data_IF_957047601872
#
_entry.id   IF_957047601872
#
_cell.length_a   1.000
_cell.length_b   1.000
_cell.length_c   1.000
_cell.angle_alpha   90.00
_cell.angle_beta   90.00
_cell.angle_gamma   90.00
#
_symmetry.space_group_name_H-M   'P 1'
#
loop_
_entity.id
_entity.type
_entity.pdbx_description
1 polymer ?
#
# COMPACT_ATOMS: atom_id res chain seq x y z
N UNK A 1 3.19 -9.14 -19.42
CA UNK A 1 1.38 -9.63 -19.53
C UNK A 1 1.66 -9.14 -17.92
N UNK A 2 1.04 -7.70 -18.22
CA UNK A 2 0.15 -6.66 -17.15
C UNK A 2 -0.91 -6.87 -16.71
N UNK A 3 -1.29 -7.33 -15.84
CA UNK A 3 -2.63 -7.32 -15.38
C UNK A 3 -3.61 -6.04 -16.10
N UNK A 4 -4.97 -6.47 -15.34
CA UNK A 4 -5.39 -5.20 -15.59
C UNK A 4 -5.38 -4.01 -14.70
N UNK A 5 -4.72 -2.93 -15.24
CA UNK A 5 -4.16 -2.01 -14.32
C UNK A 5 -5.30 -1.75 -13.21
N UNK A 6 -5.21 -1.58 -11.76
CA UNK A 6 -6.63 -1.01 -11.10
C UNK A 6 -7.07 0.24 -11.39
N UNK A 7 -7.98 0.38 -11.94
CA UNK A 7 -8.14 1.91 -12.26
C UNK A 7 -8.21 2.93 -11.29
N UNK A 8 -7.94 4.22 -11.51
CA UNK A 8 -7.46 5.29 -10.48
C UNK A 8 -8.86 5.05 -9.09
N UNK A 9 -10.16 5.16 -10.01
CA UNK A 9 -11.26 5.35 -8.99
C UNK A 9 -10.98 4.03 -7.60
N UNK A 10 -11.30 2.41 -7.82
CA UNK A 10 -10.70 1.78 -7.11
C UNK A 10 -9.34 2.02 -6.18
N UNK A 11 -8.24 2.12 -6.80
CA UNK A 11 -6.78 2.70 -6.06
C UNK A 11 -7.66 3.54 -5.03
N UNK A 12 -8.17 4.83 -5.71
CA UNK A 12 -8.44 6.13 -4.64
C UNK A 12 -9.50 5.89 -3.35
N UNK A 13 -10.39 4.73 -3.88
CA UNK A 13 -11.16 3.97 -3.08
C UNK A 13 -10.48 2.69 -1.97
N UNK A 14 -9.46 2.16 -2.30
CA UNK A 14 -8.72 1.67 -1.34
C UNK A 14 -8.13 2.83 -0.48
N UNK A 15 -7.09 3.54 -1.31
CA UNK A 15 -6.72 4.57 -0.50
C UNK A 15 -7.92 5.17 0.76
N UNK A 16 -8.50 5.32 0.60
CA UNK A 16 -9.93 5.87 1.32
C UNK A 16 -10.48 4.98 2.25
N UNK A 17 -10.50 3.85 2.37
CA UNK A 17 -10.53 2.77 3.34
C UNK A 17 -9.12 2.63 3.78
N UNK A 18 -8.43 2.85 4.12
CA UNK A 18 -7.29 3.16 4.66
C UNK A 18 -6.82 3.75 5.96
N UNK A 19 -6.62 3.39 7.48
CA UNK A 19 -6.84 3.94 8.55
C UNK A 19 -5.36 4.24 9.39
N UNK A 20 -5.00 4.94 10.06
CA UNK A 20 -3.80 5.04 10.84
C UNK A 20 -4.25 4.64 12.27
N UNK A 21 -4.15 3.41 12.53
CA UNK A 21 -3.90 2.95 14.82
C UNK A 21 -3.24 3.41 15.31
N UNK A 22 -3.35 4.32 16.60
CA UNK A 22 -2.67 4.95 17.40
C UNK A 22 -2.61 4.72 18.78
N UNK A 23 -2.14 4.28 19.67
CA UNK A 23 -2.30 4.30 21.00
C UNK A 23 -1.80 6.07 22.37
N UNK A 24 -2.15 5.95 23.04
CA UNK A 24 -1.27 6.64 23.88
C UNK A 24 0.21 6.88 24.16
N UNK A 25 0.83 5.70 24.05
CA UNK A 25 1.83 5.33 24.13
C UNK A 25 2.62 5.48 23.13
N UNK A 26 2.19 6.15 22.13
CA UNK A 26 2.57 6.29 20.61
C UNK A 26 2.89 5.30 19.84
N UNK A 27 2.14 3.83 20.08
CA UNK A 27 2.54 2.64 19.29
C UNK A 27 1.40 3.04 17.97
N UNK A 28 1.83 3.12 16.80
CA UNK A 28 1.51 2.87 15.40
C UNK A 28 1.31 1.65 14.34
N UNK A 29 -0.25 1.59 13.98
CA UNK A 29 -0.44 0.53 12.97
C UNK A 29 -0.86 1.32 12.22
N UNK A 30 -0.82 0.02 11.12
CA UNK A 30 -2.40 0.41 10.06
C UNK A 30 -3.69 -0.15 10.24
N UNK A 31 -4.72 0.02 9.62
CA UNK A 31 -5.81 -0.50 9.54
C UNK A 31 -6.96 -0.31 8.35
N UNK A 32 -8.25 -1.27 8.11
CA UNK A 32 -8.89 -0.52 7.35
C UNK A 32 -10.40 -0.49 6.95
N UNK A 33 -10.96 0.01 6.95
CA UNK A 33 -12.85 -0.03 6.64
C UNK A 33 -13.64 -1.13 5.87
N UNK A 34 -13.95 -2.23 7.08
CA UNK A 34 -14.46 -3.56 6.15
C UNK A 34 -16.32 -3.30 6.25
N UNK A 35 -16.49 -2.72 7.24
CA UNK A 35 -17.86 -2.26 7.41
C UNK A 35 -17.89 -0.43 7.44
N UNK A 36 -19.22 0.31 7.74
CA UNK A 36 -19.49 1.99 7.58
C UNK A 36 -18.97 1.42 9.28
N UNK A 37 -18.29 2.33 9.77
CA UNK A 37 -17.56 2.62 10.93
C UNK A 37 -17.39 1.29 11.77
N UNK A 38 -17.04 0.77 11.13
CA UNK A 38 -15.75 -1.05 11.50
C UNK A 38 -14.69 -1.14 10.67
N UNK A 39 -13.52 -0.99 11.65
CA UNK A 39 -12.09 -1.39 11.59
C UNK A 39 -11.16 -2.66 11.47
N UNK A 40 -10.68 -2.91 10.59
CA UNK A 40 -9.73 -4.05 10.98
C UNK A 40 -8.57 -3.35 11.12
N UNK A 41 -8.19 -4.27 12.26
CA UNK A 41 -5.91 -3.75 12.77
C UNK A 41 -5.89 -4.96 13.45
N UNK A 42 -4.43 -5.39 13.56
CA UNK A 42 -3.54 -6.26 14.57
C UNK A 42 -4.37 -6.26 16.08
N UNK A 43 -4.66 -6.97 16.83
CA UNK A 43 -4.91 -7.28 17.60
C UNK A 43 -3.83 -7.06 18.88
N UNK A 44 -2.46 -7.46 18.35
CA UNK A 44 -1.32 -6.76 19.58
C UNK A 44 -1.55 -5.26 19.49
N UNK A 45 -1.68 -4.03 18.64
CA UNK A 45 -2.01 -2.97 18.47
C UNK A 45 -2.80 -2.35 19.80
N UNK A 46 -3.37 -2.82 20.11
CA UNK A 46 -4.86 -2.61 20.54
C UNK A 46 -5.07 -2.98 21.63
N UNK A 47 -4.20 -3.94 22.15
CA UNK A 47 -4.08 -4.38 23.73
C UNK A 47 -2.73 -4.08 24.11
N UNK A 48 -2.81 -3.95 25.18
CA UNK A 48 -1.74 -3.65 26.28
C UNK A 48 -1.11 -4.86 26.62
N UNK A 49 0.53 -5.17 26.42
CA UNK A 49 1.49 -5.98 26.72
C UNK A 49 1.52 -6.79 28.30
N UNK A 50 0.78 -6.07 28.99
CA UNK A 50 0.58 -6.63 30.29
C UNK A 50 0.72 -8.23 30.35
N UNK A 51 1.26 -8.92 30.77
CA UNK A 51 1.99 -10.16 30.46
C UNK A 51 0.33 -11.46 30.87
N UNK A 52 0.88 -12.71 30.05
CA UNK A 52 -0.21 -13.43 30.10
C UNK A 52 -1.16 -13.99 31.19
N UNK A 53 -1.20 -13.52 32.33
CA UNK A 53 -1.68 -13.66 33.36
C UNK A 53 -3.16 -12.98 33.80
N UNK A 54 -2.94 -11.56 33.07
CA UNK A 54 -3.93 -10.53 33.20
C UNK A 54 -4.45 -10.78 31.63
N UNK A 55 -5.69 -10.88 30.77
CA UNK A 55 -6.30 -10.81 30.16
C UNK A 55 -5.85 -9.63 29.01
N UNK A 56 -5.79 -9.05 27.97
CA UNK A 56 -4.97 -8.27 27.37
C UNK A 56 -6.20 -6.95 27.69
N UNK A 57 -5.41 -6.00 28.49
CA UNK A 57 -6.61 -4.77 28.54
C UNK A 57 -6.04 -4.12 27.23
N UNK A 58 -7.74 -3.48 26.88
CA UNK A 58 -7.23 -2.34 25.65
C UNK A 58 -6.33 -1.63 25.78
N UNK A 59 -5.27 -0.80 24.83
CA UNK A 59 -4.76 0.04 25.21
C UNK A 59 -5.38 1.60 25.21
N UNK A 60 -5.34 2.38 26.40
CA UNK A 60 -5.44 3.66 26.38
C UNK A 60 -5.52 4.60 25.62
N UNK A 61 -6.27 5.52 25.13
CA UNK A 61 -6.14 6.51 24.18
C UNK A 61 -5.97 5.82 22.97
N UNK A 62 -6.47 4.51 22.49
CA UNK A 62 -6.69 4.05 21.39
C UNK A 62 -7.69 5.34 20.64
N UNK A 63 -6.73 5.74 19.40
CA UNK A 63 -7.45 6.66 18.33
C UNK A 63 -7.16 5.87 16.85
N UNK A 64 -8.87 6.11 16.11
CA UNK A 64 -8.13 5.99 14.08
C UNK A 64 -8.24 7.04 13.98
N UNK A 65 -7.24 7.46 12.90
CA UNK A 65 -7.33 8.36 12.17
C UNK A 65 -7.23 8.65 10.80
N UNK A 66 -7.97 8.87 10.36
CA UNK A 66 -8.43 8.92 8.91
C UNK A 66 -8.30 10.72 7.82
N UNK A 67 -8.08 10.80 6.68
CA UNK A 67 -8.34 11.51 6.26
C UNK A 67 -9.43 12.69 6.29
N UNK A 68 -10.35 12.10 6.94
CA UNK A 68 -11.54 12.96 7.14
C UNK A 68 -11.79 13.60 9.14
N UNK A 69 -10.22 13.27 9.69
CA UNK A 69 -10.40 13.26 11.07
C UNK A 69 -9.80 12.29 12.07
N UNK A 70 -10.18 12.68 13.13
CA UNK A 70 -9.36 11.69 14.13
C UNK A 70 -10.50 11.00 15.33
N UNK A 71 -10.46 9.90 15.45
CA UNK A 71 -11.22 9.36 15.91
C UNK A 71 -11.62 8.48 17.34
N UNK A 72 -11.52 9.10 18.23
CA UNK A 72 -11.13 8.04 19.63
C UNK A 72 -12.22 6.87 19.53
N UNK A 73 -11.46 5.92 20.30
CA UNK A 73 -12.10 4.67 20.53
C UNK A 73 -12.23 4.09 21.80
N UNK A 74 -13.24 3.64 22.36
CA UNK A 74 -13.76 3.57 23.83
C UNK A 74 -13.23 1.51 23.68
N UNK A 75 -12.97 1.17 25.38
CA UNK A 75 -12.49 0.16 25.43
C UNK A 75 -13.49 -1.01 24.83
N UNK A 76 -14.44 -0.53 25.52
CA UNK A 76 -16.05 -1.45 25.00
C UNK A 76 -15.99 -1.26 23.78
N UNK A 77 -15.69 -1.25 22.86
CA UNK A 77 -15.52 -0.73 21.22
C UNK A 77 -14.49 -1.57 19.98
N UNK A 78 -13.79 -2.49 21.38
CA UNK A 78 -12.46 -3.05 20.84
C UNK A 78 -13.15 -4.75 20.96
N UNK A 79 -13.02 -5.90 19.94
CA UNK A 79 -12.68 -6.70 19.75
C UNK A 79 -11.73 -7.45 19.52
N UNK A 80 -10.98 -8.27 19.86
CA UNK A 80 -9.77 -8.63 19.46
C UNK A 80 -9.17 -10.10 20.11
N UNK A 81 -8.70 -10.67 18.93
CA UNK A 81 -8.58 -12.36 18.75
C UNK A 81 -7.15 -12.26 18.51
N UNK A 82 -6.43 -12.88 19.47
CA UNK A 82 -6.68 -13.47 20.42
C UNK A 82 -6.78 -12.44 21.73
N UNK A 83 -7.96 -12.25 22.99
CA UNK A 83 -8.34 -11.51 23.20
C UNK A 83 -6.82 -11.10 24.72
N UNK A 84 -5.93 -12.06 24.41
CA UNK A 84 -4.47 -11.73 25.17
C UNK A 84 -3.04 -11.07 24.14
N UNK A 85 -2.38 -9.94 24.51
CA UNK A 85 -1.00 -10.53 23.92
C UNK A 85 -0.35 -11.47 24.64
N UNK A 86 -0.23 -12.80 23.91
CA UNK A 86 1.10 -13.47 24.35
C UNK A 86 2.08 -12.87 23.83
N UNK A 87 2.62 -13.41 25.34
CA UNK A 87 4.45 -13.45 25.22
C UNK A 87 5.36 -14.51 24.61
N UNK A 88 5.00 -14.41 23.43
CA UNK A 88 5.71 -15.84 22.33
C UNK A 88 6.45 -14.69 21.36
N UNK A 89 7.30 -15.75 20.93
CA UNK A 89 8.20 -15.26 19.33
C UNK A 89 7.35 -15.04 18.48
N UNK A 90 6.70 -15.64 17.72
CA UNK A 90 5.65 -15.35 17.32
C UNK A 90 4.12 -15.06 17.91
N UNK A 91 3.53 -13.59 17.31
CA UNK A 91 2.46 -12.97 17.73
C UNK A 91 1.26 -13.93 17.27
N UNK A 92 0.35 -14.20 18.29
CA UNK A 92 -0.65 -15.29 18.77
C UNK A 92 -1.33 -14.84 17.56
N UNK A 93 -2.14 -16.21 16.95
CA UNK A 93 -3.11 -16.57 15.80
C UNK A 93 -4.45 -15.58 16.38
N UNK A 94 -5.18 -15.64 15.66
CA UNK A 94 -5.27 -14.86 14.42
C UNK A 94 -4.64 -13.62 14.65
N UNK A 95 -4.21 -12.83 15.67
CA UNK A 95 -3.75 -11.45 15.58
C UNK A 95 -4.60 -10.35 14.75
N UNK A 96 -5.94 -10.45 15.28
CA UNK A 96 -6.78 -9.75 14.72
C UNK A 96 -7.55 -9.00 15.74
N UNK A 97 -8.37 -7.64 15.21
CA UNK A 97 -8.92 -7.00 16.11
C UNK A 97 -10.00 -6.35 15.35
N UNK A 98 -11.35 -5.54 15.83
CA UNK A 98 -11.98 -5.38 15.45
C UNK A 98 -12.42 -3.86 15.80
N UNK A 99 -12.19 -2.60 15.74
CA UNK A 99 -12.89 -2.05 16.76
C UNK A 99 -14.35 -0.69 15.73
N UNK A 100 -14.98 -0.44 16.65
CA UNK A 100 -16.08 -0.03 16.01
C UNK A 100 -16.36 1.91 16.67
N UNK A 101 -16.24 2.77 15.56
CA UNK A 101 -16.07 3.79 15.40
C UNK A 101 -17.36 4.43 14.75
N UNK A 102 -18.06 4.66 15.31
CA UNK A 102 -19.80 4.99 15.06
C UNK A 102 -19.94 6.46 14.45
N UNK A 103 -18.77 6.96 14.90
CA UNK A 103 -18.74 8.78 14.10
C UNK A 103 -18.27 8.67 12.62
N UNK A 104 -17.70 7.46 12.50
CA UNK A 104 -17.63 6.98 10.91
C UNK A 104 -18.48 6.53 10.24
N UNK A 105 -19.23 5.62 10.68
CA UNK A 105 -20.28 4.89 10.11
C UNK A 105 -21.66 6.04 9.41
N UNK A 106 -22.01 7.24 9.73
CA UNK A 106 -22.22 8.25 8.78
C UNK A 106 -21.62 9.23 7.83
N UNK A 107 -20.53 8.89 7.77
CA UNK A 107 -19.71 9.71 6.62
C UNK A 107 -18.96 9.37 5.23
N UNK A 108 -19.92 7.83 4.65
CA UNK A 108 -19.66 7.66 3.63
C UNK A 108 -18.80 7.45 3.11
N UNK A 109 -17.28 6.61 3.61
CA UNK A 109 -16.65 6.35 3.51
C UNK A 109 -16.26 4.93 2.70
N UNK A 110 -15.40 4.95 2.00
CA UNK A 110 -15.81 3.59 1.07
C UNK A 110 -15.16 2.69 2.09
N UNK A 111 -15.74 1.50 1.70
CA UNK A 111 -15.32 -0.49 2.58
C UNK A 111 -14.79 -1.02 1.80
N UNK A 112 -13.85 -1.55 2.05
CA UNK A 112 -12.50 -2.41 1.07
C UNK A 112 -13.23 -3.78 0.74
N UNK A 113 -13.03 -3.88 -0.24
CA UNK A 113 -14.25 -5.18 -0.97
C UNK A 113 -13.01 -6.36 -0.50
N UNK A 114 -13.75 -7.28 0.35
CA UNK A 114 -12.78 -8.63 -0.02
C UNK A 114 -13.33 -9.64 -0.72
N UNK A 115 -11.99 -10.47 -1.13
CA UNK A 115 -11.95 -11.65 -2.19
C UNK A 115 -12.76 -12.74 -1.54
N UNK A 116 -13.47 -13.57 -2.55
CA UNK A 116 -14.28 -15.13 -2.53
C UNK A 116 -12.88 -15.73 -1.97
N UNK A 117 -11.87 -15.51 -2.38
CA UNK A 117 -10.85 -16.74 -2.36
C UNK A 117 -9.36 -16.13 -1.99
N UNK A 118 -8.31 -16.93 -1.45
CA UNK A 118 -6.91 -16.90 -0.84
C UNK A 118 -6.48 -16.73 -2.22
N UNK A 119 -5.60 -16.05 -1.55
CA UNK A 119 -4.11 -15.86 -3.02
C UNK A 119 -3.45 -16.83 -3.30
N UNK A 120 -3.34 -17.28 -4.47
CA UNK A 120 -2.07 -18.26 -4.63
C UNK A 120 -1.32 -17.98 -4.37
N UNK A 121 0.28 -18.93 -4.17
CA UNK A 121 1.19 -18.93 -4.61
C UNK A 121 2.11 -18.51 -5.43
N UNK A 122 2.20 -17.22 -5.78
CA UNK A 122 3.25 -16.27 -6.83
C UNK A 122 2.48 -15.30 -7.27
N UNK A 123 1.32 -14.92 -6.06
CA UNK A 123 0.30 -14.35 -6.82
C UNK A 123 0.94 -12.43 -6.30
N UNK A 124 1.06 -11.85 -6.90
CA UNK A 124 1.46 -10.15 -6.58
C UNK A 124 0.11 -9.72 -6.31
N UNK A 125 0.73 -9.28 -4.65
CA UNK A 125 -0.04 -8.08 -3.58
C UNK A 125 0.35 -7.07 -3.29
N UNK A 126 -0.33 -5.63 -3.19
CA UNK A 126 -0.12 -4.45 -2.55
C UNK A 126 -0.39 -4.36 -1.58
N UNK A 127 0.35 -4.30 -0.60
CA UNK A 127 0.17 -3.75 1.23
C UNK A 127 0.04 -2.62 1.01
N UNK A 128 -1.14 -1.93 1.78
CA UNK A 128 -1.85 -0.68 1.68
C UNK A 128 -1.85 -0.56 3.13
N UNK A 129 -0.82 0.63 3.77
CA UNK A 129 -1.22 0.49 5.06
C UNK A 129 -0.16 2.21 5.99
N UNK A 130 0.43 2.50 6.71
CA UNK A 130 1.01 3.26 7.17
C UNK A 130 2.28 2.93 8.36
N UNK A 131 3.20 3.54 7.75
CA UNK A 131 4.38 2.88 8.70
C UNK A 131 4.72 3.36 9.83
N UNK A 132 5.07 3.11 10.56
CA UNK A 132 5.81 4.07 11.57
C UNK A 132 7.08 5.44 11.22
N UNK A 133 7.13 5.71 10.09
CA UNK A 133 8.13 6.56 9.13
C UNK A 133 6.94 7.63 8.36
N UNK A 134 5.99 7.08 8.40
CA UNK A 134 4.98 8.40 7.51
C UNK A 134 4.97 9.53 8.21
N UNK A 135 5.24 10.89 6.90
CA UNK A 135 5.69 12.31 7.88
C UNK A 135 4.25 12.89 8.06
N UNK A 136 3.16 12.50 8.07
CA UNK A 136 1.92 13.00 8.26
C UNK A 136 0.82 11.94 8.51
N UNK A 137 0.34 11.52 9.68
CA UNK A 137 -0.62 10.92 9.87
C UNK A 137 -1.59 11.07 8.95
N UNK A 138 -2.69 9.98 7.89
CA UNK A 138 -3.60 9.96 7.30
C UNK A 138 -3.80 11.16 6.25
N UNK A 139 -2.45 11.27 5.20
CA UNK A 139 -2.07 11.73 4.20
C UNK A 139 -2.59 11.20 2.86
N UNK A 140 -1.62 9.76 2.63
CA UNK A 140 -1.43 9.07 1.89
C UNK A 140 -0.76 7.64 2.69
N UNK A 141 -1.45 6.51 2.96
CA UNK A 141 -0.80 5.25 2.98
C UNK A 141 0.53 5.02 2.28
N UNK A 142 1.59 4.97 2.88
CA UNK A 142 2.55 3.69 1.86
C UNK A 142 2.18 2.57 1.17
N UNK A 143 2.98 1.75 0.16
CA UNK A 143 2.83 0.75 -0.50
C UNK A 143 3.78 -0.23 -0.32
N UNK A 144 3.74 -1.69 -0.20
CA UNK A 144 4.91 -2.57 -0.32
C UNK A 144 4.49 -2.96 -1.38
N UNK A 145 4.95 -3.88 -2.36
CA UNK A 145 4.88 -4.92 -3.33
C UNK A 145 5.36 -5.92 -2.94
N UNK A 146 4.96 -7.16 -2.67
CA UNK A 146 5.03 -8.73 -1.77
C UNK A 146 4.36 -9.68 -3.17
N UNK A 147 4.76 -10.75 -3.02
CA UNK A 147 4.21 -12.19 -3.56
C UNK A 147 4.02 -13.17 -2.45
N UNK A 148 2.73 -13.83 -2.96
CA UNK A 148 2.61 -15.06 -2.12
C UNK A 148 3.57 -16.20 -2.01
N UNK A 149 4.23 -16.54 -1.07
CA UNK A 149 5.11 -18.06 -1.09
C UNK A 149 4.12 -18.76 -0.50
N UNK A 150 3.51 -19.10 0.08
CA UNK A 150 2.02 -20.01 0.59
C UNK A 150 2.04 -19.78 1.87
N UNK A 151 1.65 -21.26 1.95
CA UNK A 151 1.23 -21.36 4.11
C UNK A 151 2.63 -21.50 4.75
N UNK A 152 2.51 -20.75 5.95
CA UNK A 152 3.69 -20.84 6.92
C UNK A 152 3.09 -20.79 8.06
N UNK A 153 2.64 -22.53 8.52
CA UNK A 153 2.13 -22.06 10.04
C UNK A 153 0.79 -21.99 9.38
N UNK A 154 0.30 -21.60 10.76
CA UNK A 154 -1.59 -20.92 10.70
C UNK A 154 -1.45 -19.79 9.50
N UNK A 155 -0.41 -18.84 9.26
CA UNK A 155 -0.57 -17.74 8.30
C UNK A 155 0.01 -17.91 7.07
N UNK A 156 -0.26 -16.71 6.09
CA UNK A 156 0.13 -17.18 4.77
C UNK A 156 1.45 -16.27 4.58
N UNK A 157 2.55 -16.68 4.22
CA UNK A 157 4.30 -16.09 3.99
C UNK A 157 4.25 -15.06 2.45
N UNK A 158 4.35 -14.18 2.66
CA UNK A 158 4.97 -13.09 1.80
C UNK A 158 6.29 -13.02 1.61
N UNK A 159 6.95 -12.29 -0.09
CA UNK A 159 8.54 -12.24 0.36
C UNK A 159 8.63 -10.72 -0.87
N UNK A 160 9.55 -10.10 -0.64
CA UNK A 160 9.52 -8.60 -1.74
C UNK A 160 9.89 -7.54 -0.49
N UNK A 161 9.46 -6.56 -0.85
CA UNK A 161 9.77 -5.55 0.18
C UNK A 161 9.91 -5.72 1.66
N UNK A 162 10.43 -5.00 2.42
CA UNK A 162 10.91 -5.23 3.72
C UNK A 162 9.52 -4.47 4.11
N UNK A 163 8.40 -5.43 5.04
CA UNK A 163 7.46 -4.58 6.32
C UNK A 163 8.19 -4.00 7.09
N UNK A 164 8.11 -2.59 7.20
CA UNK A 164 8.05 -1.77 7.96
C UNK A 164 7.41 -1.79 9.04
N UNK A 165 7.99 -1.19 10.85
CA UNK A 165 7.33 -1.04 11.58
C UNK A 165 5.76 -0.24 11.09
N UNK A 166 4.82 -0.41 11.71
CA UNK A 166 3.46 0.00 11.85
C UNK A 166 2.55 -0.54 10.35
N UNK A 167 3.26 -1.19 9.80
CA UNK A 167 2.48 -1.76 8.50
C UNK A 167 1.46 -2.79 9.09
N UNK A 168 1.59 -3.46 10.40
CA UNK A 168 0.53 -4.26 10.71
C UNK A 168 -0.54 -4.20 11.14
N UNK A 169 -1.39 -4.80 10.42
CA UNK A 169 -2.98 -4.77 10.62
C UNK A 169 -3.45 -3.92 8.88
N UNK A 170 -2.30 -3.41 8.07
CA UNK A 170 -2.95 -2.80 6.91
C UNK A 170 -3.05 -4.06 5.86
N UNK A 171 -3.92 -3.50 4.73
CA UNK A 171 -4.91 -4.50 3.72
C UNK A 171 -3.28 -5.16 3.01
N UNK A 172 -3.89 -6.29 2.78
CA UNK A 172 -3.19 -6.88 1.34
C UNK A 172 -4.09 -6.77 0.31
N UNK A 173 -3.84 -6.30 -1.10
CA UNK A 173 -4.82 -6.30 -2.01
C UNK A 173 -4.60 -7.11 -2.77
N UNK A 174 -4.65 -7.72 -4.12
CA UNK A 174 -4.58 -8.53 -5.40
C UNK A 174 -4.86 -7.07 -6.68
N UNK A 175 -4.08 -7.37 -7.57
CA UNK A 175 -4.32 -6.57 -8.55
C UNK A 175 -5.80 -6.61 -9.26
N UNK A 176 -6.99 -7.02 -8.87
CA UNK A 176 -8.66 -6.71 -8.88
C UNK A 176 -8.93 -5.92 -8.00
N UNK A 177 -7.94 -5.47 -6.91
CA UNK A 177 -8.16 -4.71 -5.71
C UNK A 177 -9.18 -5.28 -4.60
N UNK A 178 -9.17 -6.58 -4.82
CA UNK A 178 -9.86 -7.27 -3.66
C UNK A 178 -9.09 -7.56 -2.05
N UNK A 179 -9.01 -7.21 -1.32
CA UNK A 179 -8.53 -7.84 -0.23
C UNK A 179 -8.17 -9.01 0.06
N UNK A 180 -6.94 -9.16 -0.05
CA UNK A 180 -6.82 -11.08 -0.07
C UNK A 180 -6.02 -11.30 1.86
N UNK A 181 -6.38 -10.24 2.52
CA UNK A 181 -5.73 -10.94 3.93
C UNK A 181 -5.36 -9.95 4.51
N UNK A 182 -4.71 -9.29 5.86
CA UNK A 182 -4.54 -8.79 6.74
C UNK A 182 -2.97 -9.09 6.98
N UNK A 183 -1.97 -7.98 6.75
CA UNK A 183 -0.52 -7.61 7.08
C UNK A 183 -0.21 -7.60 8.57
N UNK A 184 0.95 -8.39 8.73
CA UNK A 184 1.15 -8.63 9.95
C UNK A 184 2.80 -7.83 9.88
N UNK A 185 2.92 -7.35 11.35
CA UNK A 185 4.19 -6.72 10.88
C UNK A 185 5.56 -7.75 11.14
N UNK A 186 6.42 -7.18 10.04
CA UNK A 186 7.93 -8.82 10.19
C UNK A 186 8.20 -8.73 11.33
N UNK A 187 8.93 -9.79 11.77
CA UNK A 187 9.84 -9.74 12.64
C UNK A 187 10.90 -9.21 12.35
N UNK A 188 11.90 -8.83 13.20
CA UNK A 188 12.88 -7.44 13.56
C UNK A 188 13.78 -7.89 11.94
N UNK A 189 13.98 -9.38 11.74
CA UNK A 189 14.97 -10.10 10.82
C UNK A 189 14.68 -11.01 10.03
N UNK A 190 13.59 -10.78 8.66
CA UNK A 190 13.09 -11.79 7.47
C UNK A 190 14.29 -11.43 6.95
N UNK A 191 14.86 -12.65 6.79
CA UNK A 191 15.73 -12.90 5.37
C UNK A 191 15.35 -14.35 4.70
N UNK A 192 14.94 -14.01 3.46
CA UNK A 192 14.60 -13.13 2.80
C UNK A 192 13.32 -11.99 3.24
N UNK A 193 13.70 -10.93 3.06
CA UNK A 193 13.05 -9.99 3.37
C UNK A 193 11.44 -10.25 3.10
N UNK A 194 10.15 -9.90 3.70
CA UNK A 194 8.87 -9.78 3.21
C UNK A 194 7.88 -9.86 4.69
N UNK A 195 6.93 -10.99 4.95
CA UNK A 195 6.24 -10.93 6.25
C UNK A 195 4.96 -12.13 6.06
N UNK A 196 4.41 -12.02 6.87
CA UNK A 196 3.11 -13.03 7.14
C UNK A 196 1.94 -11.92 6.92
N UNK A 197 0.99 -12.81 6.68
CA UNK A 197 -0.36 -12.12 6.79
C UNK A 197 -1.45 -13.48 7.36
N UNK A 198 -2.67 -12.39 7.68
CA UNK A 198 -3.70 -13.22 8.73
C UNK A 198 -4.68 -13.86 7.40
N UNK A 199 -5.03 -15.69 6.93
CA UNK A 199 -5.22 -15.97 5.67
C UNK A 199 -6.70 -15.30 5.36
N UNK A 200 -7.43 -15.04 4.24
CA UNK A 200 -9.12 -14.39 3.81
C UNK A 200 -10.01 -14.47 4.65
N UNK A 201 -9.95 -16.46 4.63
CA UNK A 201 -10.91 -17.06 5.35
C UNK A 201 -11.04 -17.03 7.03
N UNK A 202 -10.13 -16.46 7.73
CA UNK A 202 -10.11 -16.19 9.00
C UNK A 202 -10.38 -14.76 9.54
N UNK A 203 -10.07 -14.04 8.71
CA UNK A 203 -10.34 -12.92 8.75
C UNK A 203 -11.94 -12.67 8.45
N UNK A 204 -12.89 -13.39 7.18
CA UNK A 204 -13.90 -13.31 7.23
C UNK A 204 -14.66 -14.41 8.17
N UNK A 205 -13.92 -14.81 8.57
CA UNK A 205 -14.46 -16.25 10.07
C UNK A 205 -14.52 -15.12 11.30
N UNK A 206 -13.44 -14.22 11.51
CA UNK A 206 -13.45 -13.05 12.46
C UNK A 206 -14.82 -12.22 12.59
N UNK A 207 -14.77 -11.76 10.92
CA UNK A 207 -15.72 -10.29 11.17
C UNK A 207 -17.25 -11.41 11.05
N UNK A 208 -17.83 -12.29 10.48
CA UNK A 208 -19.07 -12.89 10.96
C UNK A 208 -19.69 -12.54 10.44
N UNK A 209 -21.10 -11.30 11.01
CA UNK A 209 -22.02 -10.74 10.13
C UNK A 209 -21.56 -9.55 9.92
N UNK A 210 -20.49 -8.81 10.38
CA UNK A 210 -19.85 -7.54 9.92
C UNK A 210 -18.98 -8.18 8.86
N UNK A 211 -18.52 -8.92 8.31
CA UNK A 211 -17.99 -9.01 7.11
C UNK A 211 -18.92 -8.46 5.58
N UNK A 212 -17.85 -7.63 4.80
CA UNK A 212 -18.91 -7.02 3.80
C UNK A 212 -19.40 -8.29 2.28
N UNK A 213 -20.33 -7.60 2.07
CA UNK A 213 -21.17 -8.34 1.10
C UNK A 213 -20.12 -8.88 0.13
N UNK A 214 -19.90 -10.02 -0.50
CA UNK A 214 -18.80 -10.59 -1.35
C UNK A 214 -19.25 -9.79 -2.31
N UNK A 215 -18.31 -9.10 -3.40
CA UNK A 215 -18.61 -8.14 -4.23
C UNK A 215 -19.13 -8.93 -5.30
N UNK A 216 -20.59 -8.89 -5.72
CA UNK A 216 -21.08 -9.12 -6.88
C UNK A 216 -19.88 -9.28 -8.06
N UNK A 217 -19.52 -10.57 -8.49
CA UNK A 217 -18.90 -9.95 -9.81
C UNK A 217 -19.09 -9.03 -10.26
N UNK A 218 -17.72 -8.71 -10.92
CA UNK A 218 -18.36 -7.29 -11.47
C UNK A 218 -18.89 -7.84 -12.91
N UNK A 219 -19.74 -7.57 -13.16
CA UNK A 219 -20.82 -7.78 -14.62
C UNK A 219 -19.63 -7.27 -15.61
N UNK A 220 -18.86 -8.24 -15.84
CA UNK A 220 -17.95 -8.19 -17.51
C UNK A 220 -18.16 -7.10 -17.92
N UNK A 221 -17.72 -6.15 -17.98
CA UNK A 221 -17.77 -4.13 -19.05
C UNK A 221 -18.63 -4.92 -20.14
N UNK A 222 -19.79 -4.31 -20.13
CA UNK A 222 -20.51 -4.60 -21.55
C UNK A 222 -20.14 -3.50 -22.57
N UNK A 223 -19.35 -3.99 -23.50
CA UNK A 223 -18.69 -3.61 -24.67
C UNK A 223 -19.36 -2.00 -25.07
N UNK A 224 -19.15 -1.72 -24.43
CA UNK A 224 -19.74 0.00 -24.99
C UNK A 224 -18.30 0.54 -25.89
N UNK A 225 -18.62 0.06 -26.69
CA UNK A 225 -17.37 0.61 -28.34
C UNK A 225 -17.31 1.64 -28.45
N UNK A 226 -16.71 2.72 -27.33
CA UNK A 226 -16.34 4.50 -27.63
C UNK A 226 -15.60 4.28 -28.83
N UNK A 227 -16.18 4.60 -30.14
CA UNK A 227 -15.69 5.15 -31.33
C UNK A 227 -14.23 6.08 -31.22
N UNK A 228 -12.90 5.22 -31.45
CA UNK A 228 -11.75 5.82 -30.96
C UNK A 228 -12.32 7.22 -31.81
N UNK A 229 -12.17 8.37 -31.90
CA UNK A 229 -11.86 9.11 -33.02
C UNK A 229 -10.08 9.81 -32.84
N UNK A 230 -9.21 8.92 -33.54
CA UNK A 230 -8.05 9.47 -33.09
C UNK A 230 -7.79 10.77 -33.07
N UNK A 231 -6.95 11.51 -31.90
CA UNK A 231 -6.58 12.87 -32.10
C UNK A 231 -5.67 12.81 -33.13
N UNK A 232 -6.22 14.43 -33.90
CA UNK A 232 -5.21 14.77 -34.82
C UNK A 232 -4.05 14.96 -34.03
N UNK A 233 -2.88 14.33 -34.10
CA UNK A 233 -1.75 14.04 -33.10
C UNK A 233 -1.06 15.49 -33.82
N UNK A 234 -1.08 16.22 -33.03
CA UNK A 234 0.15 17.62 -33.13
C UNK A 234 1.16 17.06 -32.25
N UNK A 235 2.39 17.07 -33.25
CA UNK A 235 3.41 16.69 -32.75
C UNK A 235 3.77 17.62 -31.40
N UNK A 236 3.34 16.69 -29.88
CA UNK A 236 3.59 17.36 -29.26
C UNK A 236 5.35 17.55 -28.54
N UNK A 237 5.55 18.44 -28.02
CA UNK A 237 7.35 19.08 -28.04
C UNK A 237 7.13 18.21 -26.87
N UNK A 238 8.74 17.35 -27.00
CA UNK A 238 9.45 16.83 -26.17
C UNK A 238 9.51 17.45 -24.58
N UNK A 239 8.59 16.84 -23.51
CA UNK A 239 8.63 17.39 -22.05
C UNK A 239 10.07 17.66 -21.83
N UNK A 240 10.03 19.15 -20.59
CA UNK A 240 11.67 19.72 -20.45
C UNK A 240 11.64 18.78 -18.84
N UNK A 241 13.01 19.19 -18.43
CA UNK A 241 13.45 18.26 -17.00
C UNK A 241 12.41 19.01 -15.79
N UNK A 242 11.99 20.01 -16.50
CA UNK A 242 11.17 20.70 -15.15
C UNK A 242 9.64 20.29 -15.27
N UNK A 243 8.94 19.66 -16.02
CA UNK A 243 7.98 19.06 -16.49
C UNK A 243 7.94 17.34 -15.98
N UNK A 244 9.24 16.65 -16.01
CA UNK A 244 9.63 15.46 -15.72
C UNK A 244 9.11 16.08 -14.30
N UNK A 245 10.32 17.05 -13.76
CA UNK A 245 10.16 16.49 -11.97
C UNK A 245 8.78 16.99 -11.80
N UNK A 246 7.89 18.19 -12.53
CA UNK A 246 6.67 18.48 -11.47
C UNK A 246 5.82 17.07 -11.40
N UNK A 247 6.04 15.90 -12.54
CA UNK A 247 5.76 14.84 -12.56
C UNK A 247 6.08 13.69 -11.16
N UNK A 248 7.27 14.15 -10.80
CA UNK A 248 7.52 12.59 -9.58
C UNK A 248 6.92 13.70 -8.67
N UNK A 249 7.21 14.87 -8.39
CA UNK A 249 7.23 15.86 -7.18
C UNK A 249 5.05 15.60 -6.75
N UNK A 250 4.40 15.34 -7.68
CA UNK A 250 3.34 14.76 -7.63
C UNK A 250 3.09 14.08 -6.34
N UNK A 251 4.12 12.54 -6.31
CA UNK A 251 3.87 11.52 -5.56
C UNK A 251 4.33 11.90 -4.89
N UNK A 252 3.51 11.64 -3.64
CA UNK A 252 4.04 11.78 -1.99
C UNK A 252 4.71 10.58 -1.84
N UNK A 253 5.14 9.91 -2.10
CA UNK A 253 6.29 8.75 -1.98
C UNK A 253 7.64 9.53 -2.25
N UNK A 254 7.86 10.45 -3.29
CA UNK A 254 8.85 10.65 -3.21
C UNK A 254 9.27 12.00 -2.70
N UNK A 255 8.57 12.01 -1.29
CA UNK A 255 8.97 13.21 -0.31
C UNK A 255 9.59 12.55 0.81
N UNK A 256 9.86 11.39 0.95
CA UNK A 256 10.92 11.03 1.73
C UNK A 256 12.25 10.76 0.84
N UNK A 257 13.35 11.17 1.79
CA UNK A 257 14.72 10.28 1.38
C UNK A 257 14.60 9.27 1.19
N UNK A 258 13.90 7.85 1.80
CA UNK A 258 14.03 6.70 1.68
C UNK A 258 13.44 6.84 0.17
N UNK A 259 12.45 7.46 0.27
CA UNK A 259 11.18 7.25 -1.12
C UNK A 259 12.45 7.21 -2.41
N UNK A 260 12.73 8.34 -2.20
CA UNK A 260 13.58 8.58 -3.44
C UNK A 260 14.84 7.66 -3.58
N UNK A 261 15.80 6.60 -2.50
CA UNK A 261 16.43 5.94 -2.42
C UNK A 261 15.96 4.98 -3.00
N UNK A 262 14.74 4.40 -2.45
CA UNK A 262 13.61 2.71 -2.65
C UNK A 262 13.62 2.95 -4.66
N UNK A 263 13.21 4.29 -4.98
CA UNK A 263 13.30 4.79 -6.46
C UNK A 263 14.37 4.19 -7.09
N UNK A 264 15.70 4.81 -7.10
CA UNK A 264 16.56 4.81 -7.01
C UNK A 264 17.32 3.20 -7.68
N UNK A 265 17.28 1.83 -6.32
CA UNK A 265 17.35 0.73 -6.26
C UNK A 265 16.37 -0.15 -7.00
N UNK A 266 14.98 0.27 -7.31
CA UNK A 266 14.33 -0.71 -8.56
C UNK A 266 14.46 0.16 -9.44
N UNK A 267 15.00 1.08 -9.81
CA UNK A 267 15.60 1.91 -11.54
C UNK A 267 17.05 1.43 -11.71
N UNK A 268 17.81 0.76 -10.70
CA UNK A 268 19.42 -0.03 -10.94
C UNK A 268 18.67 -1.22 -11.44
N UNK A 269 17.49 -2.32 -10.76
CA UNK A 269 17.26 -3.37 -11.14
C UNK A 269 16.54 -3.21 -12.25
N UNK A 270 15.77 -2.46 -12.76
CA UNK A 270 15.21 -2.40 -14.17
C UNK A 270 16.04 -2.13 -15.29
N UNK A 271 16.98 -1.65 -15.06
CA UNK A 271 18.57 -1.54 -15.82
C UNK A 271 19.32 -2.34 -15.80
N UNK A 272 19.20 -3.46 -15.25
CA UNK A 272 20.27 -4.69 -14.95
C UNK A 272 21.58 -4.31 -14.33
N UNK A 273 21.50 -2.92 -13.58
CA UNK A 273 22.75 -2.45 -12.98
C UNK A 273 23.12 -2.97 -11.57
N UNK A 274 24.34 -3.88 -11.30
CA UNK A 274 24.55 -4.42 -10.12
C UNK A 274 24.56 -4.01 -8.58
N UNK A 275 23.76 -2.40 -8.43
CA UNK A 275 24.09 -1.54 -8.06
C UNK A 275 22.21 -0.44 -7.89
N UNK A 276 22.01 0.24 -6.93
CA UNK A 276 21.28 0.91 -7.60
C UNK A 276 21.28 2.40 -8.65
N UNK A 277 20.24 3.30 -8.83
CA UNK A 277 20.78 3.74 -9.98
C UNK A 277 21.29 5.11 -9.15
N UNK A 278 23.01 5.75 -10.11
CA UNK A 278 23.20 6.98 -9.29
C UNK A 278 22.92 8.04 -9.81
N UNK A 279 22.15 9.11 -8.70
CA UNK A 279 22.32 10.40 -9.00
C UNK A 279 22.68 10.92 -7.90
N UNK A 280 23.23 12.11 -7.71
CA UNK A 280 23.97 13.06 -6.59
C UNK A 280 22.90 12.95 -5.68
N UNK A 281 22.83 12.83 -4.45
CA UNK A 281 21.78 12.88 -3.17
C UNK A 281 21.76 14.68 -3.25
N UNK A 282 20.78 15.09 -2.74
CA UNK A 282 20.38 16.42 -2.23
C UNK A 282 19.17 16.19 -1.31
N UNK A 283 19.35 16.90 0.08
CA UNK A 283 18.48 17.46 0.50
C UNK A 283 17.12 17.58 -0.04
N UNK A 284 17.14 19.01 -0.45
CA UNK A 284 16.23 19.45 -1.05
C UNK A 284 15.22 18.36 -2.26
N UNK A 285 14.03 18.11 -2.23
CA UNK A 285 13.09 17.28 -2.54
C UNK A 285 13.25 17.83 -4.74
N UNK A 286 13.04 18.77 -4.70
CA UNK A 286 12.85 18.97 -6.29
C UNK A 286 14.36 18.60 -6.84
N UNK A 287 15.28 19.16 -6.12
CA UNK A 287 16.49 19.07 -6.26
C UNK A 287 17.12 17.97 -6.50
N UNK A 288 17.09 16.98 -5.70
CA UNK A 288 16.97 15.68 -6.20
C UNK A 288 16.93 15.05 -7.25
N UNK A 289 15.10 15.02 -7.10
CA UNK A 289 14.35 14.34 -8.35
C UNK A 289 15.06 15.38 -9.09
N UNK A 290 15.81 17.04 -9.67
CA UNK A 290 15.82 16.90 -10.89
C UNK A 290 17.16 16.40 -11.27
N UNK A 291 18.09 16.22 -10.16
CA UNK A 291 19.52 15.65 -10.42
C UNK A 291 19.35 13.77 -10.84
N UNK A 292 18.20 13.13 -10.70
CA UNK A 292 17.40 11.91 -10.85
C UNK A 292 17.48 12.20 -12.45
N UNK A 293 16.26 12.99 -12.63
CA UNK A 293 15.91 13.01 -14.39
C UNK A 293 16.97 13.90 -15.38
N UNK A 294 17.44 14.47 -14.72
CA UNK A 294 18.86 14.94 -15.52
C UNK A 294 20.06 13.98 -16.03
N UNK A 295 20.27 12.85 -14.93
CA UNK A 295 21.04 11.60 -15.36
C UNK A 295 20.08 10.82 -16.12
N UNK A 296 18.68 10.37 -15.60
CA UNK A 296 17.99 9.71 -16.69
C UNK A 296 18.54 10.03 -18.27
N UNK A 297 18.27 11.50 -18.51
CA UNK A 297 18.55 11.93 -19.65
C UNK A 297 19.89 12.03 -20.33
N UNK A 298 20.85 11.92 -19.31
CA UNK A 298 22.61 11.84 -19.94
C UNK A 298 22.83 10.11 -19.87
N UNK A 299 21.99 9.54 -19.54
CA UNK A 299 22.31 7.77 -19.57
C UNK A 299 22.79 7.73 -21.27
N UNK A 300 23.24 5.99 -21.22
CA UNK A 300 23.78 5.69 -22.41
C UNK A 300 22.49 5.06 -23.23
N UNK A 301 21.45 4.78 -22.61
CA UNK A 301 20.26 4.39 -23.10
C UNK A 301 19.14 5.52 -22.25
N UNK A 302 18.85 6.56 -22.74
CA UNK A 302 18.07 7.40 -22.21
C UNK A 302 16.36 7.34 -22.00
N UNK A 303 16.15 6.33 -23.11
CA UNK A 303 14.82 5.80 -23.02
C UNK A 303 14.43 4.85 -22.18
N UNK A 304 15.36 3.98 -22.73
CA UNK A 304 15.69 2.95 -20.94
C UNK A 304 15.54 3.19 -19.63
N UNK A 305 16.04 3.94 -19.05
CA UNK A 305 16.12 5.22 -18.24
C UNK A 305 15.03 5.84 -17.54
N UNK A 306 14.36 6.50 -18.20
CA UNK A 306 13.14 7.00 -18.28
C UNK A 306 12.34 5.83 -18.17
N UNK A 307 12.00 5.23 -19.10
CA UNK A 307 10.89 4.17 -18.97
C UNK A 307 11.34 3.22 -17.37
N UNK A 308 12.50 3.19 -17.08
CA UNK A 308 12.92 2.73 -15.44
C UNK A 308 12.11 3.12 -14.30
N UNK A 309 12.36 4.46 -14.24
CA UNK A 309 12.05 5.38 -13.38
C UNK A 309 10.37 5.00 -13.45
N UNK A 310 10.01 5.56 -14.55
CA UNK A 310 8.53 5.03 -14.84
C UNK A 310 8.05 3.30 -13.91
N UNK A 311 8.84 2.42 -14.84
CA UNK A 311 8.36 1.32 -13.79
C UNK A 311 8.64 1.29 -12.51
N UNK A 312 9.73 1.83 -11.55
CA UNK A 312 10.00 1.37 -10.54
C UNK A 312 8.83 2.48 -9.54
N UNK A 313 8.23 3.70 -10.73
CA UNK A 313 7.12 4.17 -9.71
C UNK A 313 6.11 3.66 -9.85
N UNK A 314 5.97 2.82 -10.54
CA UNK A 314 4.20 1.68 -10.97
C UNK A 314 4.63 1.10 -9.87
N UNK A 315 5.81 0.51 -9.71
CA UNK A 315 6.12 -0.59 -8.38
C UNK A 315 5.94 -0.21 -7.01
N UNK A 316 6.29 0.59 -6.77
CA UNK A 316 6.47 1.47 -5.67
C UNK A 316 5.15 2.09 -4.95
N UNK A 317 4.07 3.03 -5.95
CA UNK A 317 3.12 3.40 -5.82
C UNK A 317 2.06 2.99 -7.16
N UNK A 318 1.72 2.19 -7.25
CA UNK A 318 0.75 0.99 -8.22
C UNK A 318 -0.29 2.29 -8.18
N UNK A 319 -0.81 2.86 -7.24
CA UNK A 319 -2.03 3.44 -7.02
C UNK A 319 -2.37 4.87 -6.94
N UNK A 320 -1.37 5.55 -7.17
CA UNK A 320 -0.97 6.91 -7.36
C UNK A 320 -1.32 7.12 -8.62
N UNK A 321 -2.70 8.30 -8.55
CA UNK A 321 -3.20 9.14 -9.41
C UNK A 321 -1.86 9.96 -10.09
N UNK A 322 -0.95 9.97 -9.90
CA UNK A 322 0.04 10.74 -10.84
C UNK A 322 0.73 9.75 -11.81
N UNK A 323 0.53 8.72 -11.69
CA UNK A 323 1.04 7.64 -12.28
C UNK A 323 0.54 8.04 -13.98
N UNK A 324 -0.61 8.24 -14.41
CA UNK A 324 -1.26 8.51 -15.98
C UNK A 324 0.28 9.43 -15.96
N UNK A 325 -0.51 10.57 -16.01
CA UNK A 325 0.98 11.79 -15.95
C UNK A 325 1.73 11.46 -16.21
N UNK A 326 2.88 10.77 -15.50
CA UNK A 326 4.47 10.31 -15.61
C UNK A 326 4.08 9.17 -16.62
N UNK A 327 3.42 8.64 -16.98
CA UNK A 327 2.97 7.70 -18.01
C UNK A 327 3.23 8.55 -19.52
N UNK A 328 2.69 9.73 -19.66
CA UNK A 328 2.21 9.94 -20.14
C UNK A 328 3.56 10.94 -20.74
N UNK A 329 3.82 11.90 -19.76
CA UNK A 329 5.24 12.67 -19.88
C UNK A 329 6.62 11.82 -20.22
N UNK A 330 6.65 10.89 -19.23
CA UNK A 330 8.06 9.04 -19.53
C UNK A 330 7.67 9.15 -21.28
N UNK A 331 6.52 9.24 -21.79
CA UNK A 331 6.27 8.36 -23.13
C UNK A 331 6.54 9.03 -24.18
N UNK A 332 6.46 10.48 -23.31
CA UNK A 332 6.71 11.37 -24.69
C UNK A 332 8.17 11.91 -24.76
N UNK A 333 8.89 11.84 -23.04
CA UNK A 333 10.65 11.66 -22.92
C UNK A 333 10.98 11.05 -23.50
N UNK A 334 10.83 9.36 -23.85
CA UNK A 334 11.22 7.96 -24.39
C UNK A 334 11.19 8.07 -26.03
N UNK A 335 10.26 8.69 -26.64
CA UNK A 335 10.41 8.71 -28.06
C UNK A 335 9.00 7.82 -28.44
N UNK A 336 7.71 7.31 -27.37
CA UNK A 336 6.84 6.59 -27.47
C UNK A 336 7.26 5.01 -26.62
N UNK A 337 6.26 4.71 -26.32
CA UNK A 337 6.12 3.04 -25.45
C UNK A 337 6.58 1.97 -26.28
N UNK A 338 6.25 1.73 -27.30
CA UNK A 338 6.35 1.04 -28.62
C UNK A 338 7.57 0.67 -29.38
N UNK A 339 8.81 2.42 -29.66
CA UNK A 339 9.71 2.54 -30.11
C UNK A 339 10.74 1.77 -29.22
N UNK A 340 11.53 0.24 -30.04
CA UNK A 340 12.25 0.22 -29.80
C UNK A 340 13.13 0.02 -31.12
#
# INVERSE_FOLDING_TARGET
>A
MTGPDLDHARAEALRRCTVLVETAVGARASGFLVAPGRVVTCARVVLDGGGAAEGGRVAEGLVVRHESGTYPVVPGNVRAEPASAEAGPFEAFPDLALLTVPAMAGSGHPVAPLAGEEAAPGTRLTALGYSAYTPTPGVHPDTLALHVVGRSGKFIRVEGAAVKPGFGGGMLVGPDGLVRGVLKDGSRHPRPPGGWYVPLAVLIAFLGPDAPDAPEAPEAPGAASVASAAPVVQAERPPDDAELVDALMAFPYTARADGRFDLLDRMGQHLGLPHSFEAEERTDRRDHLFRIVRRCRNHRDAPAALRALYTALEELAPYDGALDRLRSVVGRAAGGWESR
#
